data_IF_669185411385
#
_entry.id   IF_669185411385
#
_cell.length_a   1.000
_cell.length_b   1.000
_cell.length_c   1.000
_cell.angle_alpha   90.00
_cell.angle_beta   90.00
_cell.angle_gamma   90.00
#
_symmetry.space_group_name_H-M   'P 1'
#
loop_
_entity.id
_entity.type
_entity.pdbx_description
1 polymer ?
#
# COMPACT_ATOMS: atom_id res chain seq x y z
N UNK A 1 -12.51 -13.02 -15.41
CA UNK A 1 -10.86 -13.42 -14.93
C UNK A 1 -10.67 -14.40 -14.02
N UNK A 2 -9.35 -15.25 -14.45
CA UNK A 2 -8.73 -16.21 -13.94
C UNK A 2 -8.20 -15.39 -12.51
N UNK A 3 -8.58 -15.96 -11.54
CA UNK A 3 -7.40 -15.89 -10.14
C UNK A 3 -6.04 -15.17 -10.56
N UNK A 4 -5.36 -16.22 -10.78
CA UNK A 4 -3.44 -15.60 -11.74
C UNK A 4 -3.50 -13.93 -11.80
N UNK A 5 -4.18 -14.38 -13.09
CA UNK A 5 -4.45 -12.50 -13.59
C UNK A 5 -5.02 -11.52 -12.52
N UNK A 6 -5.97 -11.59 -11.83
CA UNK A 6 -6.32 -10.57 -11.08
C UNK A 6 -5.05 -10.25 -10.06
N UNK A 7 -4.41 -11.92 -9.38
CA UNK A 7 -3.43 -11.60 -8.81
C UNK A 7 -1.87 -10.69 -8.76
N UNK A 8 -1.71 -10.85 -10.45
CA UNK A 8 -0.54 -10.42 -11.43
C UNK A 8 -1.42 -8.83 -11.31
N UNK A 9 -2.54 -8.82 -11.60
CA UNK A 9 -3.17 -7.08 -11.74
C UNK A 9 -2.85 -6.31 -10.20
N UNK A 10 -2.84 -7.06 -9.50
CA UNK A 10 -2.69 -6.60 -7.80
C UNK A 10 -1.29 -6.61 -7.68
N UNK A 11 -0.27 -7.50 -7.91
CA UNK A 11 0.82 -6.51 -7.81
C UNK A 11 1.21 -5.79 -8.69
N UNK A 12 1.07 -5.61 -10.19
CA UNK A 12 1.44 -4.52 -10.86
C UNK A 12 1.28 -3.33 -10.16
N UNK A 13 -0.46 -2.76 -9.59
CA UNK A 13 -1.28 -1.80 -9.07
C UNK A 13 -0.05 -1.58 -7.71
N UNK A 14 0.27 -2.81 -6.76
CA UNK A 14 0.91 -2.40 -5.29
C UNK A 14 2.46 -1.90 -5.80
N UNK A 15 3.05 -2.88 -7.18
CA UNK A 15 4.40 -2.02 -7.06
C UNK A 15 4.88 -0.73 -8.33
N UNK A 16 3.35 0.01 -8.98
CA UNK A 16 3.31 1.17 -9.17
C UNK A 16 2.89 2.17 -7.85
N UNK A 17 2.37 1.65 -7.15
CA UNK A 17 2.09 2.76 -5.58
C UNK A 17 3.48 2.67 -4.68
N UNK A 18 4.21 1.17 -4.66
CA UNK A 18 5.15 1.45 -4.19
C UNK A 18 5.94 2.36 -4.43
N UNK A 19 6.32 2.60 -5.89
CA UNK A 19 7.46 3.57 -6.23
C UNK A 19 6.77 4.88 -5.82
N UNK A 20 5.31 5.48 -5.93
CA UNK A 20 4.92 6.40 -5.34
C UNK A 20 5.57 6.32 -3.98
N UNK A 21 5.10 5.43 -3.30
CA UNK A 21 5.95 5.78 -1.81
C UNK A 21 6.70 5.87 -1.52
N UNK A 22 8.23 4.80 -2.31
CA UNK A 22 9.22 5.33 -2.11
C UNK A 22 9.85 7.01 -2.54
N UNK A 23 9.35 7.94 -3.33
CA UNK A 23 9.18 8.87 -3.97
C UNK A 23 9.20 9.59 -2.60
N UNK A 24 7.81 9.45 -1.83
CA UNK A 24 6.96 10.62 -1.05
C UNK A 24 8.20 9.67 0.26
N UNK A 25 8.58 9.38 0.04
CA UNK A 25 9.31 8.90 1.58
C UNK A 25 10.70 9.85 1.45
N UNK A 26 11.33 9.45 0.38
CA UNK A 26 12.48 10.61 -0.35
C UNK A 26 12.29 12.10 0.16
N UNK A 27 11.35 12.28 -0.43
CA UNK A 27 10.97 13.46 -0.07
C UNK A 27 10.86 13.88 1.17
N UNK A 28 9.99 13.11 2.27
CA UNK A 28 10.10 13.23 3.55
C UNK A 28 11.38 13.22 4.78
N UNK A 29 11.93 12.18 3.86
CA UNK A 29 13.22 11.89 4.91
C UNK A 29 14.43 12.95 4.21
N UNK A 30 14.49 13.43 3.02
CA UNK A 30 15.06 14.42 2.62
C UNK A 30 15.07 16.22 2.48
N UNK A 31 13.84 16.49 2.92
CA UNK A 31 12.99 17.83 3.50
C UNK A 31 12.04 17.84 4.25
N UNK A 32 11.99 19.08 5.02
CA UNK A 32 11.20 18.64 6.62
C UNK A 32 9.77 19.35 6.19
N UNK A 33 9.59 18.82 5.02
CA UNK A 33 7.84 19.34 3.85
C UNK A 33 7.37 17.84 3.64
N UNK A 34 6.06 18.07 3.60
CA UNK A 34 5.10 16.76 3.57
C UNK A 34 5.48 16.24 1.97
N UNK A 35 5.57 15.23 1.10
CA UNK A 35 4.60 15.05 -0.20
C UNK A 35 3.68 16.03 -0.82
N UNK A 36 3.96 16.08 -2.50
CA UNK A 36 2.78 16.54 -2.82
C UNK A 36 1.19 15.75 -2.58
N UNK A 37 0.32 16.69 -2.72
CA UNK A 37 -0.69 15.95 -2.11
C UNK A 37 -0.80 15.23 -3.50
N UNK A 38 -1.50 15.57 -4.91
CA UNK A 38 -1.74 14.54 -5.38
C UNK A 38 -0.60 13.23 -5.87
N UNK A 39 0.56 13.01 -5.47
CA UNK A 39 1.15 11.70 -5.30
C UNK A 39 0.56 10.95 -4.30
N UNK A 40 0.32 11.62 -3.35
CA UNK A 40 -0.21 10.98 -2.19
C UNK A 40 -1.33 10.67 -2.54
N UNK A 41 -2.55 11.11 -3.25
CA UNK A 41 -3.63 10.89 -3.34
C UNK A 41 -3.81 9.73 -4.61
N UNK A 42 -2.53 9.92 -5.61
CA UNK A 42 -2.45 8.76 -6.59
C UNK A 42 -1.76 7.58 -6.24
N UNK A 43 -0.75 7.32 -4.88
CA UNK A 43 -0.22 5.82 -4.03
C UNK A 43 -1.58 5.53 -3.01
N UNK A 44 -2.60 6.39 -2.79
CA UNK A 44 -3.47 6.03 -1.96
C UNK A 44 -4.17 5.09 -2.89
N UNK A 45 -4.95 5.71 -4.18
CA UNK A 45 -5.89 5.17 -5.07
C UNK A 45 -5.47 3.65 -5.60
N UNK A 46 -4.57 3.83 -5.83
CA UNK A 46 -3.63 2.50 -6.45
C UNK A 46 -3.58 1.09 -5.88
N UNK A 47 -3.00 2.01 -4.03
CA UNK A 47 -2.79 0.92 -3.26
C UNK A 47 -3.74 0.56 -2.73
N UNK A 48 -5.12 1.30 -2.75
CA UNK A 48 -6.42 1.08 -2.66
C UNK A 48 -7.16 0.01 -3.95
N UNK A 49 -6.95 0.16 -5.11
CA UNK A 49 -7.58 -0.19 -6.05
C UNK A 49 -6.74 -1.87 -5.95
N UNK A 50 -5.29 -2.05 -5.84
CA UNK A 50 -4.86 -3.63 -5.59
C UNK A 50 -5.33 -4.25 -4.40
N UNK A 51 -5.42 -3.50 -3.17
CA UNK A 51 -6.28 -4.19 -1.89
C UNK A 51 -7.50 -4.43 -1.68
N UNK A 52 -8.59 -3.74 -3.13
CA UNK A 52 -9.56 -4.33 -3.59
C UNK A 52 -9.54 -5.31 -4.52
N UNK A 53 -8.97 -5.79 -5.70
CA UNK A 53 -8.63 -6.85 -6.41
C UNK A 53 -7.89 -8.02 -5.35
N UNK A 54 -7.28 -7.99 -4.82
CA UNK A 54 -6.82 -8.66 -3.29
C UNK A 54 -7.68 -9.45 -2.52
N UNK A 55 -8.46 -8.37 -2.00
CA UNK A 55 -9.71 -8.64 -1.15
C UNK A 55 -10.69 -9.70 -1.70
N UNK A 56 -10.99 -8.88 -3.49
CA UNK A 56 -12.12 -9.48 -4.61
C UNK A 56 -11.70 -11.15 -4.20
N UNK A 57 -10.47 -11.88 -4.75
CA UNK A 57 -9.96 -12.80 -5.17
C UNK A 57 -9.70 -13.86 -3.50
N UNK A 58 -9.35 -13.14 -2.00
CA UNK A 58 -9.16 -13.61 -1.57
C UNK A 58 -10.75 -14.22 -0.82
N UNK A 59 -12.16 -13.88 -1.41
CA UNK A 59 -13.32 -14.01 -0.55
C UNK A 59 -13.70 -15.09 -1.82
N UNK A 60 -13.76 -14.75 -3.30
CA UNK A 60 -14.56 -15.72 -3.72
C UNK A 60 -13.41 -16.59 -4.78
N UNK A 61 -12.00 -16.90 -4.33
CA UNK A 61 -11.19 -17.82 -5.22
C UNK A 61 -10.62 -18.31 -4.15
N UNK A 62 -10.22 -19.68 -4.69
CA UNK A 62 -9.57 -20.64 -3.60
C UNK A 62 -7.68 -20.43 -4.22
N UNK A 63 -7.22 -19.80 -3.19
CA UNK A 63 -5.97 -18.95 -2.97
C UNK A 63 -5.27 -19.24 -2.07
N UNK A 64 -4.11 -19.44 -2.19
CA UNK A 64 -3.01 -20.32 -1.02
C UNK A 64 -3.03 -18.98 0.46
N UNK A 65 -3.33 -19.20 1.41
CA UNK A 65 -3.33 -19.13 2.95
C UNK A 65 -2.03 -17.50 2.68
N UNK A 66 -1.06 -17.43 2.17
CA UNK A 66 -0.41 -16.44 2.25
C UNK A 66 -0.73 -15.38 1.71
N UNK A 67 -1.67 -15.43 0.60
CA UNK A 67 -2.12 -14.04 -0.04
C UNK A 67 -3.25 -13.85 1.19
N UNK A 68 -4.25 -13.93 1.67
CA UNK A 68 -4.97 -13.91 3.03
C UNK A 68 -4.17 -13.10 4.29
N UNK A 69 -2.70 -14.04 4.26
CA UNK A 69 -1.53 -13.25 5.53
C UNK A 69 -1.33 -11.61 4.39
N UNK A 70 -1.02 -11.72 3.35
CA UNK A 70 -0.71 -10.74 2.38
C UNK A 70 -1.88 -9.58 2.42
N UNK A 71 -3.12 -9.93 2.15
CA UNK A 71 -4.35 -9.02 2.13
C UNK A 71 -4.34 -8.46 3.95
N UNK A 72 -4.02 -9.21 4.80
CA UNK A 72 -3.64 -8.49 6.37
C UNK A 72 -2.65 -7.88 6.36
N UNK A 73 -1.76 -8.14 6.07
CA UNK A 73 -0.55 -6.64 6.54
C UNK A 73 -0.90 -5.63 5.20
N UNK A 74 -1.45 -5.49 4.43
CA UNK A 74 -1.66 -4.61 3.01
C UNK A 74 -2.70 -3.61 3.60
N UNK A 75 -3.88 -4.61 4.63
CA UNK A 75 -4.92 -3.89 5.15
C UNK A 75 -4.54 -2.75 6.23
N UNK A 76 -3.58 -3.44 7.20
CA UNK A 76 -2.92 -2.69 8.27
C UNK A 76 -1.96 -1.59 7.84
N UNK A 77 -1.65 -1.84 6.87
CA UNK A 77 -0.58 -0.94 5.68
C UNK A 77 -1.61 0.66 5.21
N UNK A 78 -2.67 0.16 4.64
CA UNK A 78 -3.54 1.23 3.94
C UNK A 78 -4.33 1.59 5.15
N UNK A 79 -4.74 1.03 6.63
CA UNK A 79 -4.93 1.91 7.46
C UNK A 79 -4.07 3.20 7.97
N UNK A 80 -2.94 2.40 8.30
CA UNK A 80 -1.88 3.72 8.83
C UNK A 80 -1.72 4.66 7.47
N UNK A 81 -1.55 4.81 6.14
CA UNK A 81 -1.65 5.33 5.15
C UNK A 81 -2.76 6.37 5.51
N UNK A 82 -3.49 5.83 5.40
CA UNK A 82 -5.33 6.75 5.58
C UNK A 82 -4.69 7.78 6.63
N UNK A 83 -4.71 7.06 8.11
CA UNK A 83 -4.25 7.81 9.02
C UNK A 83 -3.30 8.70 9.20
N UNK A 84 -1.91 8.29 8.30
CA UNK A 84 -0.94 9.60 7.93
C UNK A 84 -1.67 10.73 7.29
N UNK A 85 -2.72 10.54 6.43
CA UNK A 85 -3.26 11.31 4.80
C UNK A 85 -4.27 11.99 5.47
N UNK A 86 -5.37 11.84 5.95
CA UNK A 86 -6.50 12.31 6.65
C UNK A 86 -5.97 13.32 7.81
N UNK A 87 -5.69 12.45 8.67
CA UNK A 87 -4.84 12.44 10.42
C UNK A 87 -4.17 13.65 10.54
N UNK A 88 -3.18 13.79 9.15
CA UNK A 88 -2.21 14.45 9.44
C UNK A 88 -1.60 14.96 7.94
N UNK A 89 -1.82 14.74 7.13
CA UNK A 89 -0.93 15.31 5.55
C UNK A 89 -2.14 16.90 5.02
N UNK A 90 -3.11 16.19 4.74
CA UNK A 90 -4.48 17.10 5.21
C UNK A 90 -4.94 18.07 6.07
N UNK A 91 -4.07 18.09 7.04
CA UNK A 91 -4.19 18.85 8.26
C UNK A 91 -2.82 19.70 8.47
N UNK A 92 -1.93 19.57 7.34
CA UNK A 92 -0.72 20.28 7.49
C UNK A 92 -0.03 20.11 8.43
N UNK A 93 -0.08 18.79 9.14
CA UNK A 93 0.76 18.68 9.52
C UNK A 93 2.10 17.18 9.34
N UNK A 94 3.10 17.90 10.22
CA UNK A 94 4.24 16.94 9.87
C UNK A 94 3.92 15.47 9.78
N UNK A 95 4.10 14.63 8.38
CA UNK A 95 4.31 13.43 9.10
C UNK A 95 5.28 12.51 10.06
N UNK A 96 4.74 11.56 10.94
CA UNK A 96 6.07 11.49 12.32
C UNK A 96 6.55 10.11 11.12
N UNK A 97 8.00 10.57 11.02
CA UNK A 97 8.72 9.24 10.58
C UNK A 97 9.10 7.72 11.09
N UNK A 98 8.55 7.55 12.02
CA UNK A 98 7.85 6.14 12.90
C UNK A 98 7.25 5.74 12.29
N UNK A 99 5.83 6.32 11.86
CA UNK A 99 4.73 5.89 11.52
C UNK A 99 4.54 5.74 10.15
N UNK A 100 5.68 6.49 9.14
CA UNK A 100 5.77 6.12 7.82
C UNK A 100 6.62 4.65 7.54
N UNK A 101 7.71 4.89 8.36
CA UNK A 101 8.55 3.48 8.57
C UNK A 101 7.52 2.57 8.83
N UNK A 102 6.51 2.26 9.73
CA UNK A 102 5.65 1.23 10.05
C UNK A 102 4.94 0.73 9.15
N UNK A 103 4.49 1.82 8.74
CA UNK A 103 3.66 1.78 7.16
C UNK A 103 4.24 0.80 6.25
N UNK A 104 5.24 1.27 5.62
CA UNK A 104 6.62 1.14 4.35
C UNK A 104 6.90 0.06 4.70
N UNK A 105 7.18 -0.77 5.98
CA UNK A 105 7.31 -2.14 6.42
C UNK A 105 6.28 -3.18 6.68
N UNK A 106 5.16 -2.56 6.25
CA UNK A 106 3.70 -3.66 6.25
C UNK A 106 3.60 -3.77 4.92
N UNK A 107 3.63 -2.80 4.37
CA UNK A 107 3.23 -2.83 3.08
C UNK A 107 4.43 -3.74 2.32
N UNK A 108 5.78 -3.19 2.70
CA UNK A 108 6.90 -4.14 1.81
C UNK A 108 6.66 -5.79 2.03
N UNK A 109 6.45 -6.11 3.84
CA UNK A 109 5.91 -7.54 3.82
C UNK A 109 4.60 -8.12 2.94
N UNK A 110 3.67 -6.86 3.28
CA UNK A 110 2.62 -7.33 2.78
C UNK A 110 2.65 -7.90 1.05
N UNK A 111 3.28 -7.43 0.13
CA UNK A 111 3.57 -7.25 -1.13
C UNK A 111 4.74 -8.64 -1.62
N UNK A 112 6.12 -8.52 0.05
CA UNK A 112 6.64 -10.00 -0.35
C UNK A 112 5.90 -11.19 -0.11
N UNK A 113 4.71 -11.17 0.81
CA UNK A 113 4.38 -12.23 0.99
C UNK A 113 3.06 -12.61 -0.27
N UNK A 114 2.73 -11.30 -1.38
CA UNK A 114 1.80 -11.78 -1.86
C UNK A 114 2.50 -12.17 -3.30
N UNK A 115 3.79 -11.63 -3.56
CA UNK A 115 4.62 -12.56 -4.69
C UNK A 115 5.16 -13.28 -4.72
N UNK A 116 4.88 -13.81 -3.54
CA UNK A 116 5.40 -15.34 -2.67
C UNK A 116 4.02 -16.30 -3.32
N UNK A 117 2.88 -15.91 -3.67
CA UNK A 117 1.59 -16.63 -4.10
C UNK A 117 1.49 -16.96 -5.56
N UNK A 118 2.05 -15.86 -6.40
CA UNK A 118 2.19 -15.93 -7.89
C UNK A 118 2.77 -17.19 -8.59
#
# INVERSE_FOLDING_TARGET
MDPRTILFAACVLFGVAAAGGIVMALIRMGKKTNPPHWIAMLHGFLAAAGVTLLAYVSIYAHVPDKAHYSLLLLLLAAAGGVWMNLGRHQRNMLIPQSIMVGHALLAVAGVALLLLVL
#
